data_IF_089046546441
#
_entry.id   IF_089046546441
#
_cell.length_a   1.000
_cell.length_b   1.000
_cell.length_c   1.000
_cell.angle_alpha   90.00
_cell.angle_beta   90.00
_cell.angle_gamma   90.00
#
_symmetry.space_group_name_H-M   'P 1'
#
loop_
_entity.id
_entity.type
_entity.pdbx_description
1 polymer ?
#
# COMPACT_ATOMS: atom_id res chain seq x y z
N UNK A 1 -32.59 19.13 36.13
CA UNK A 1 -31.75 20.61 35.94
C UNK A 1 -30.91 20.76 34.63
N UNK A 2 -31.21 21.23 33.97
CA UNK A 2 -30.52 21.31 32.31
C UNK A 2 -29.00 21.87 32.65
N UNK A 3 -28.16 21.89 32.21
CA UNK A 3 -26.96 23.33 31.61
C UNK A 3 -26.26 23.04 30.27
N UNK A 4 -26.66 23.28 29.53
CA UNK A 4 -26.22 24.08 28.41
C UNK A 4 -25.11 24.20 28.27
N UNK A 5 -24.15 23.40 27.38
CA UNK A 5 -22.47 23.92 26.35
C UNK A 5 -22.84 23.60 25.26
N UNK A 6 -22.89 24.97 24.64
CA UNK A 6 -23.24 25.77 22.73
C UNK A 6 -22.71 24.72 22.30
N UNK A 7 -22.73 24.29 21.03
CA UNK A 7 -22.87 23.96 19.84
C UNK A 7 -21.06 24.47 19.44
N UNK A 8 -20.96 23.12 19.00
CA UNK A 8 -19.49 23.38 17.90
C UNK A 8 -19.97 22.31 16.94
N UNK A 9 -20.67 22.36 15.81
CA UNK A 9 -20.89 22.06 14.36
C UNK A 9 -18.93 21.47 14.02
N UNK A 10 -18.86 20.25 14.29
CA UNK A 10 -17.56 19.70 14.14
C UNK A 10 -17.77 19.38 12.61
N UNK A 11 -17.78 20.12 11.28
CA UNK A 11 -17.24 19.80 9.97
C UNK A 11 -16.13 18.87 9.64
N UNK A 12 -15.52 18.50 10.31
CA UNK A 12 -14.19 17.62 10.12
C UNK A 12 -14.08 16.04 10.26
N UNK A 13 -15.16 15.50 10.32
CA UNK A 13 -15.52 14.15 10.40
C UNK A 13 -15.93 13.26 9.18
N UNK A 14 -16.58 13.65 8.18
CA UNK A 14 -17.15 13.08 6.93
C UNK A 14 -16.63 13.15 5.62
N UNK A 15 -15.08 12.97 5.67
CA UNK A 15 -14.48 12.69 4.48
C UNK A 15 -14.68 11.09 4.19
N UNK A 16 -15.59 10.77 3.66
CA UNK A 16 -15.69 9.38 3.08
C UNK A 16 -14.36 8.76 2.33
N UNK A 17 -13.94 9.25 1.81
CA UNK A 17 -12.36 8.95 1.03
C UNK A 17 -11.10 8.84 1.89
N UNK A 18 -11.42 9.24 3.27
CA UNK A 18 -10.18 9.25 4.37
C UNK A 18 -10.48 7.70 5.13
N UNK A 19 -11.55 7.60 5.46
CA UNK A 19 -12.48 6.61 5.67
C UNK A 19 -11.95 5.02 5.38
N UNK A 20 -12.05 4.92 4.24
CA UNK A 20 -11.68 3.96 3.70
C UNK A 20 -10.17 3.01 3.09
N UNK A 21 -9.16 3.96 4.30
CA UNK A 21 -7.75 4.02 3.93
C UNK A 21 -7.03 4.02 5.19
N UNK A 22 -7.35 3.91 6.36
CA UNK A 22 -7.25 4.08 7.46
C UNK A 22 -6.00 5.25 7.52
N UNK A 23 -6.26 6.37 7.21
CA UNK A 23 -5.21 8.00 7.30
C UNK A 23 -5.33 8.13 8.65
N UNK A 24 -4.81 8.12 9.09
CA UNK A 24 -4.93 8.71 10.88
C UNK A 24 -4.25 10.22 11.02
N UNK A 25 -5.62 11.49 10.71
CA UNK A 25 -5.01 12.49 10.47
C UNK A 25 -4.08 13.26 11.53
N UNK A 26 -3.64 12.40 12.95
CA UNK A 26 -3.11 12.85 13.97
C UNK A 26 -1.83 12.83 13.56
N UNK A 27 -1.18 12.03 13.32
CA UNK A 27 0.42 12.06 12.75
C UNK A 27 0.91 12.25 11.96
N UNK A 28 0.54 13.53 10.87
CA UNK A 28 0.99 14.30 9.86
C UNK A 28 1.52 15.85 10.44
N UNK A 29 2.56 16.00 11.04
CA UNK A 29 3.04 17.57 11.46
C UNK A 29 3.04 18.80 10.19
N UNK A 30 2.10 18.71 9.06
CA UNK A 30 2.09 19.86 7.89
C UNK A 30 1.17 19.99 7.62
N UNK A 31 0.64 20.97 7.67
CA UNK A 31 -0.96 21.69 7.35
C UNK A 31 -2.14 21.06 7.43
N UNK A 32 -2.30 21.62 8.02
CA UNK A 32 -4.17 21.61 8.56
C UNK A 32 -5.06 21.04 7.57
N UNK A 33 -4.84 21.25 6.32
CA UNK A 33 -5.94 21.32 4.95
C UNK A 33 -5.70 19.96 4.66
N UNK A 34 -6.79 19.28 4.40
CA UNK A 34 -7.03 17.83 3.73
C UNK A 34 -7.41 17.99 2.15
N UNK A 35 -6.78 18.22 1.37
CA UNK A 35 -6.99 18.67 0.21
C UNK A 35 -8.03 17.56 -0.84
N UNK A 36 -8.80 16.64 -0.10
CA UNK A 36 -9.14 15.49 -0.63
C UNK A 36 -10.80 15.90 -1.32
N UNK A 37 -10.81 17.15 -1.29
CA UNK A 37 -11.43 17.90 -2.10
C UNK A 37 -11.58 18.36 -3.49
N UNK A 38 -10.16 18.49 -3.75
CA UNK A 38 -9.54 18.74 -5.14
C UNK A 38 -9.88 17.83 -6.01
N UNK A 39 -9.61 16.32 -5.89
CA UNK A 39 -9.88 15.14 -6.73
C UNK A 39 -10.66 14.60 -6.75
N UNK A 40 -11.79 14.93 -6.38
CA UNK A 40 -13.53 14.28 -6.48
C UNK A 40 -14.41 15.16 -6.94
N UNK A 41 -13.68 16.57 -6.76
CA UNK A 41 -15.08 17.47 -7.30
C UNK A 41 -15.57 17.87 -8.43
N UNK A 42 -14.41 16.82 -9.60
CA UNK A 42 -14.85 17.50 -10.87
C UNK A 42 -15.64 16.44 -11.50
N UNK A 43 -17.19 16.48 -11.64
CA UNK A 43 -18.14 16.25 -12.91
C UNK A 43 -19.11 15.24 -11.92
N UNK A 44 -19.52 15.36 -10.45
CA UNK A 44 -21.12 15.06 -10.28
C UNK A 44 -21.95 15.89 -10.94
N UNK A 45 -21.80 15.86 -11.97
CA UNK A 45 -23.27 16.60 -13.02
C UNK A 45 -24.35 16.26 -12.21
N UNK A 46 -25.03 16.69 -11.65
CA UNK A 46 -26.91 15.95 -11.17
C UNK A 46 -27.30 15.79 -12.56
N UNK A 47 -27.43 14.26 -12.59
CA UNK A 47 -27.32 13.84 -14.23
C UNK A 47 -28.78 14.39 -14.17
N UNK A 48 -29.33 15.18 -15.02
CA UNK A 48 -30.70 15.69 -15.89
C UNK A 48 -31.60 14.55 -15.49
N UNK A 49 -32.43 14.34 -14.87
CA UNK A 49 -33.99 13.20 -15.18
C UNK A 49 -33.89 13.17 -16.30
N UNK A 50 -33.54 11.57 -16.68
CA UNK A 50 -34.27 11.40 -18.29
C UNK A 50 -35.30 11.10 -18.47
N UNK A 51 -36.29 12.73 -19.26
CA UNK A 51 -37.57 12.35 -19.41
C UNK A 51 -37.44 11.59 -21.00
N UNK A 52 -38.67 10.24 -21.25
CA UNK A 52 -38.78 10.38 -22.27
C UNK A 52 -38.70 11.11 -23.53
N UNK A 53 -38.68 10.39 -24.87
CA UNK A 53 -38.82 11.59 -25.95
C UNK A 53 -40.41 11.20 -25.98
N UNK A 54 -40.96 12.29 -26.26
CA UNK A 54 -42.49 11.97 -27.19
C UNK A 54 -42.76 11.44 -28.21
N UNK A 55 -43.81 10.32 -28.50
CA UNK A 55 -44.14 9.88 -29.55
C UNK A 55 -43.92 10.63 -31.01
N UNK A 56 -44.68 11.73 -30.95
CA UNK A 56 -44.39 12.61 -31.86
C UNK A 56 -43.43 12.95 -32.15
N UNK A 57 -42.09 13.10 -31.45
CA UNK A 57 -41.08 13.49 -31.89
C UNK A 57 -39.80 12.31 -32.11
N UNK A 58 -40.43 11.02 -32.31
CA UNK A 58 -39.23 10.06 -33.15
C UNK A 58 -39.36 9.73 -34.56
N UNK A 59 -38.65 11.04 -34.95
CA UNK A 59 -38.38 10.67 -36.48
C UNK A 59 -37.49 9.88 -36.93
N UNK A 60 -37.11 9.76 -37.99
CA UNK A 60 -35.54 9.12 -38.74
C UNK A 60 -34.62 9.90 -37.98
N UNK A 61 -34.90 11.09 -37.99
CA UNK A 61 -33.27 11.82 -37.08
C UNK A 61 -32.99 11.28 -35.77
N UNK A 62 -34.31 11.15 -35.23
CA UNK A 62 -34.35 10.73 -33.78
C UNK A 62 -33.25 9.24 -33.44
N UNK A 63 -34.00 8.31 -34.33
CA UNK A 63 -33.53 6.42 -34.81
C UNK A 63 -31.98 7.16 -34.88
N UNK A 64 -31.26 7.75 -36.11
CA UNK A 64 -30.04 7.62 -36.09
C UNK A 64 -29.35 8.13 -35.32
N UNK A 65 -29.85 9.58 -34.22
CA UNK A 65 -28.88 9.74 -33.37
C UNK A 65 -28.90 8.93 -31.88
N UNK A 66 -30.04 8.30 -32.08
CA UNK A 66 -30.20 7.26 -30.82
C UNK A 66 -29.28 5.72 -31.15
N UNK A 67 -28.87 5.33 -32.11
CA UNK A 67 -28.15 4.39 -33.02
C UNK A 67 -26.73 5.27 -32.65
N UNK A 68 -26.56 6.43 -33.46
CA UNK A 68 -25.49 6.95 -32.68
C UNK A 68 -24.74 6.73 -31.19
N UNK A 69 -25.66 7.22 -30.64
CA UNK A 69 -25.40 7.11 -29.21
C UNK A 69 -25.12 5.82 -28.45
N UNK A 70 -25.83 4.50 -29.11
CA UNK A 70 -25.75 3.56 -28.65
C UNK A 70 -24.73 2.65 -29.43
N UNK A 71 -23.82 3.39 -29.73
CA UNK A 71 -22.62 2.92 -30.38
C UNK A 71 -21.70 3.00 -29.70
N UNK A 72 -21.83 4.48 -29.38
CA UNK A 72 -20.99 5.67 -28.62
C UNK A 72 -20.79 4.92 -26.92
N UNK A 73 -21.93 4.74 -26.62
CA UNK A 73 -22.35 4.21 -25.23
C UNK A 73 -20.99 2.74 -25.13
N UNK A 74 -21.35 1.74 -26.07
CA UNK A 74 -21.00 0.15 -26.34
C UNK A 74 -19.42 0.36 -26.35
N UNK A 75 -18.92 1.86 -27.58
CA UNK A 75 -17.37 1.97 -27.47
C UNK A 75 -16.75 2.52 -26.16
N UNK A 76 -17.60 3.21 -25.41
CA UNK A 76 -17.02 3.71 -23.73
C UNK A 76 -17.39 2.62 -22.57
N UNK A 77 -17.89 1.82 -23.28
CA UNK A 77 -17.87 0.55 -22.23
C UNK A 77 -16.61 -0.27 -22.31
N UNK A 78 -16.46 -0.41 -23.84
CA UNK A 78 -15.42 -1.08 -23.88
C UNK A 78 -14.19 -0.88 -23.43
N UNK A 79 -13.90 0.55 -23.81
CA UNK A 79 -12.50 1.54 -23.55
C UNK A 79 -12.48 1.52 -21.99
N UNK A 80 -13.83 1.61 -21.43
CA UNK A 80 -13.47 1.21 -19.61
C UNK A 80 -13.48 0.03 -19.22
N UNK A 81 -14.07 -0.97 -19.97
CA UNK A 81 -13.41 -2.35 -19.23
C UNK A 81 -12.10 -2.69 -19.96
N UNK A 82 -11.27 -2.10 -21.30
CA UNK A 82 -10.06 -2.29 -21.28
C UNK A 82 -8.90 -2.04 -19.95
N UNK A 83 -9.61 -0.40 -19.90
CA UNK A 83 -8.39 -0.22 -19.09
C UNK A 83 -8.49 -0.84 -17.71
N UNK A 84 -9.73 -1.23 -17.26
CA UNK A 84 -10.14 -2.10 -16.32
C UNK A 84 -9.18 -3.30 -15.81
N UNK A 85 -9.90 -3.83 -16.76
CA UNK A 85 -8.35 -5.27 -17.51
C UNK A 85 -6.57 -5.40 -17.32
N UNK A 86 -6.74 -4.14 -18.08
CA UNK A 86 -5.23 -3.80 -17.58
C UNK A 86 -4.42 -3.38 -16.57
N UNK A 87 -5.32 -2.67 -15.70
CA UNK A 87 -5.30 -2.30 -14.25
C UNK A 87 -5.20 -3.64 -13.52
N UNK A 88 -6.14 -5.03 -13.93
CA UNK A 88 -5.79 -6.04 -12.97
C UNK A 88 -4.70 -6.92 -13.66
N UNK A 89 -4.48 -6.79 -14.44
CA UNK A 89 -3.21 -7.50 -14.92
C UNK A 89 -1.65 -6.94 -14.05
N UNK A 90 -2.14 -5.56 -14.83
CA UNK A 90 -0.91 -4.55 -13.96
C UNK A 90 -0.59 -4.78 -12.28
N UNK A 91 -1.83 -4.94 -11.10
CA UNK A 91 -1.56 -5.08 -10.16
C UNK A 91 -1.40 -6.80 -10.05
N UNK A 92 -1.94 -7.35 -10.35
CA UNK A 92 -1.29 -9.32 -10.66
C UNK A 92 -0.16 -9.39 -10.63
N UNK A 93 0.98 -8.97 -11.92
CA UNK A 93 2.11 -8.79 -11.92
C UNK A 93 3.20 -7.85 -11.06
N UNK A 94 2.61 -6.65 -10.10
CA UNK A 94 3.13 -6.23 -9.07
C UNK A 94 2.87 -7.23 -7.71
N UNK A 95 1.83 -8.17 -7.68
CA UNK A 95 1.54 -8.83 -6.87
C UNK A 95 2.65 -9.59 -6.55
N UNK A 96 2.39 -10.65 -7.47
CA UNK A 96 3.63 -11.65 -8.22
C UNK A 96 5.25 -11.03 -7.87
N UNK A 97 5.36 -9.75 -8.15
CA UNK A 97 6.78 -9.61 -8.16
C UNK A 97 7.19 -8.89 -6.57
N UNK A 98 6.05 -8.78 -5.91
CA UNK A 98 6.30 -7.98 -4.70
C UNK A 98 6.70 -9.63 -3.63
N UNK A 99 5.60 -10.38 -3.93
CA UNK A 99 5.96 -11.85 -3.52
C UNK A 99 7.22 -12.40 -3.56
N UNK A 100 8.19 -12.33 -5.22
CA UNK A 100 9.04 -12.66 -4.79
C UNK A 100 10.42 -12.05 -4.32
N UNK A 101 10.14 -10.91 -4.32
CA UNK A 101 11.15 -9.84 -3.50
C UNK A 101 11.07 -10.06 -2.14
N UNK A 102 9.87 -10.28 -1.65
CA UNK A 102 10.01 -10.31 -0.24
C UNK A 102 10.40 -11.86 0.41
N UNK A 103 10.28 -13.03 -0.86
CA UNK A 103 10.95 -14.44 -0.18
C UNK A 103 12.63 -13.82 -0.81
N UNK A 104 12.72 -13.44 -1.73
CA UNK A 104 14.29 -13.29 -1.68
C UNK A 104 15.19 -12.88 -0.38
N UNK A 105 14.33 -11.22 -0.05
CA UNK A 105 14.82 -10.51 1.68
C UNK A 105 14.83 -11.27 2.13
N UNK A 106 14.08 -12.55 2.55
CA UNK A 106 13.66 -13.48 3.36
C UNK A 106 15.37 -14.04 3.57
N UNK A 107 14.96 -15.00 2.51
CA UNK A 107 16.48 -15.91 1.87
C UNK A 107 17.87 -15.14 2.43
N UNK A 108 18.09 -13.84 1.98
CA UNK A 108 19.38 -13.13 2.30
C UNK A 108 19.48 -12.87 3.70
N UNK A 109 18.62 -12.20 4.54
CA UNK A 109 18.07 -11.94 6.00
C UNK A 109 18.38 -13.14 6.74
N UNK A 110 17.88 -14.43 6.19
CA UNK A 110 18.36 -15.83 6.83
C UNK A 110 20.25 -16.32 7.07
N UNK A 111 20.47 -16.22 5.69
CA UNK A 111 21.73 -16.05 5.64
C UNK A 111 22.92 -15.04 6.33
N UNK A 112 22.49 -14.00 6.45
CA UNK A 112 22.60 -12.93 7.07
C UNK A 112 23.01 -13.37 9.04
N UNK A 113 22.11 -13.59 9.22
CA UNK A 113 21.30 -14.19 10.52
C UNK A 113 22.13 -15.65 10.80
N UNK A 114 22.19 -16.21 9.96
CA UNK A 114 23.17 -17.41 10.44
C UNK A 114 24.60 -16.83 10.58
N UNK A 115 25.05 -16.60 9.62
CA UNK A 115 26.65 -15.89 9.38
C UNK A 115 27.13 -14.84 10.56
N UNK A 116 25.74 -13.88 11.04
CA UNK A 116 26.31 -13.48 12.63
C UNK A 116 26.24 -14.63 13.66
N UNK A 117 25.29 -14.82 13.85
CA UNK A 117 25.56 -16.51 14.64
C UNK A 117 26.74 -16.93 14.89
N UNK A 118 27.00 -17.20 13.76
CA UNK A 118 28.50 -18.54 13.72
C UNK A 118 29.76 -17.46 14.16
N UNK A 119 29.63 -16.05 13.79
CA UNK A 119 30.45 -15.17 13.63
C UNK A 119 30.41 -14.60 15.46
N UNK A 120 29.46 -14.79 15.91
CA UNK A 120 29.32 -14.63 17.59
C UNK A 120 30.02 -15.77 18.40
N UNK A 121 29.58 -17.15 17.96
CA UNK A 121 30.35 -17.96 18.49
C UNK A 121 31.58 -18.29 17.98
N UNK A 122 31.96 -17.49 17.23
CA UNK A 122 33.98 -18.06 16.92
C UNK A 122 34.51 -16.83 17.64
N UNK A 123 34.16 -15.95 18.03
CA UNK A 123 34.52 -14.66 18.82
C UNK A 123 34.05 -14.61 20.61
N UNK A 124 33.06 -15.54 21.02
CA UNK A 124 33.13 -15.79 22.30
C UNK A 124 33.93 -17.17 22.57
N UNK A 125 34.18 -17.83 21.80
CA UNK A 125 35.13 -18.92 21.98
C UNK A 125 36.74 -18.74 22.02
N UNK A 126 36.89 -17.96 21.06
CA UNK A 126 38.21 -17.26 21.10
C UNK A 126 38.65 -16.69 22.25
N UNK A 127 37.76 -15.90 22.93
CA UNK A 127 38.25 -15.51 24.27
C UNK A 127 38.87 -16.71 25.23
N UNK A 128 37.72 -17.71 24.85
CA UNK A 128 38.07 -19.25 25.74
C UNK A 128 39.65 -19.70 25.99
N UNK A 129 39.73 -19.72 24.62
CA UNK A 129 41.09 -20.39 24.07
C UNK A 129 42.49 -19.08 24.58
N UNK A 130 41.93 -17.78 24.30
CA UNK A 130 43.09 -16.96 24.42
C UNK A 130 43.13 -16.64 26.47
N UNK A 131 42.39 -17.24 27.27
CA UNK A 131 42.54 -17.17 28.24
C UNK A 131 42.78 -18.41 29.10
N UNK A 132 43.19 -19.23 28.44
CA UNK A 132 43.27 -21.16 28.94
C UNK A 132 44.72 -20.49 29.06
N UNK A 133 45.44 -20.59 30.63
CA UNK A 133 46.89 -21.16 30.97
C UNK A 133 47.58 -21.70 29.61
N UNK A 134 48.49 -22.07 29.43
CA UNK A 134 49.20 -23.27 28.80
C UNK A 134 48.94 -24.15 30.24
N UNK A 135 49.17 -25.65 30.39
CA UNK A 135 49.80 -26.29 31.98
C UNK A 135 50.78 -25.79 31.62
N UNK A 136 51.30 -25.71 33.12
CA UNK A 136 53.20 -25.63 33.29
C UNK A 136 53.72 -27.04 33.17
N UNK A 137 54.50 -27.01 31.62
CA UNK A 137 54.76 -28.49 31.39
C UNK A 137 56.38 -28.61 32.29
N UNK A 138 56.56 -29.92 32.80
CA UNK A 138 56.98 -29.56 34.33
C UNK A 138 58.94 -29.39 33.83
N UNK A 139 59.68 -28.59 34.04
CA UNK A 139 60.89 -28.67 33.11
C UNK A 139 61.59 -28.97 34.26
N UNK A 140 62.00 -30.48 33.45
CA UNK A 140 62.73 -31.03 33.65
C UNK A 140 64.37 -30.38 33.59
N UNK A 141 64.51 -30.49 35.49
CA UNK A 141 65.73 -30.20 35.26
C UNK A 141 66.81 -30.94 35.09
N UNK A 142 67.63 -30.87 33.48
CA UNK A 142 68.52 -31.72 33.50
C UNK A 142 69.92 -31.01 33.93
N UNK A 143 70.15 -31.28 35.43
CA UNK A 143 71.40 -31.04 36.12
C UNK A 143 71.37 -31.91 37.50
N UNK A 144 72.27 -33.23 37.46
CA UNK A 144 72.71 -33.79 38.04
C UNK A 144 72.99 -35.00 37.59
N UNK A 145 74.42 -35.04 37.91
CA UNK A 145 75.56 -35.83 37.27
C UNK A 145 75.76 -36.55 36.07
#
# INVERSE_FOLDING_TARGET
MDSLILSQNNTSLNCHSCILKHYDHRKWQGSNECNCNKFNASQTQQRRLKTDTPWEKKDDKYYEKRKRNNMAAKKSREAKRRKDNEMVLKLFLLEKENMMLKFRLSAVTDELEMIKRTLMFYNSNKVIWQNNPQPSFPIKSFLSL
#
